data_IF_681342098183
#
_entry.id   IF_681342098183
#
_cell.length_a   1.000
_cell.length_b   1.000
_cell.length_c   1.000
_cell.angle_alpha   90.00
_cell.angle_beta   90.00
_cell.angle_gamma   90.00
#
_symmetry.space_group_name_H-M   'P 1'
#
loop_
_entity.id
_entity.type
_entity.pdbx_description
1 polymer ?
#
# COMPACT_ATOMS: atom_id res chain seq x y z
N UNK A 1 3.38 9.41 35.50
CA UNK A 1 2.22 9.30 34.83
C UNK A 1 2.61 8.10 33.21
N UNK A 2 1.81 6.71 33.53
CA UNK A 2 2.10 6.02 32.44
C UNK A 2 1.41 6.83 31.16
N UNK A 3 2.09 7.70 30.35
CA UNK A 3 1.31 8.17 29.19
C UNK A 3 0.95 7.58 28.13
N UNK A 4 -0.60 7.12 27.94
CA UNK A 4 -1.37 6.45 26.76
C UNK A 4 -1.69 5.30 27.66
N UNK A 5 -1.92 4.90 29.28
CA UNK A 5 -2.75 3.76 29.92
C UNK A 5 -4.26 4.29 29.37
N UNK A 6 -5.20 3.19 29.38
CA UNK A 6 -6.29 2.92 29.65
C UNK A 6 -7.05 3.02 31.12
N UNK A 7 -7.68 3.70 31.58
CA UNK A 7 -8.30 4.06 32.93
C UNK A 7 -9.85 3.18 32.72
N UNK A 8 -10.23 2.15 33.73
CA UNK A 8 -11.31 1.57 33.60
C UNK A 8 -11.81 1.15 35.05
N UNK A 9 -13.38 1.81 35.36
CA UNK A 9 -13.91 1.77 36.66
C UNK A 9 -15.32 1.42 36.93
N UNK A 10 -15.98 0.52 38.19
CA UNK A 10 -16.75 -0.02 38.31
C UNK A 10 -17.85 1.58 38.50
N UNK A 11 -19.05 1.47 38.10
CA UNK A 11 -20.03 2.14 37.75
C UNK A 11 -20.16 3.18 39.24
N UNK A 12 -19.92 2.48 40.30
CA UNK A 12 -19.85 3.84 41.48
C UNK A 12 -18.82 3.83 41.64
N UNK A 13 -17.83 4.18 41.09
CA UNK A 13 -16.62 4.93 41.47
C UNK A 13 -16.91 6.48 41.17
N UNK A 14 -17.72 6.63 39.82
CA UNK A 14 -17.82 7.77 39.63
C UNK A 14 -19.43 8.11 38.87
N UNK A 15 -19.64 9.39 39.93
CA UNK A 15 -21.04 9.41 39.63
C UNK A 15 -20.96 11.09 39.15
N UNK A 16 -20.27 11.88 38.97
CA UNK A 16 -19.77 13.05 38.65
C UNK A 16 -19.87 13.36 37.07
N UNK A 17 -20.21 14.85 36.97
CA UNK A 17 -20.24 15.39 35.37
C UNK A 17 -18.78 14.84 34.90
N UNK A 18 -18.58 14.85 33.16
CA UNK A 18 -17.67 14.35 32.54
C UNK A 18 -17.09 15.43 32.69
N UNK A 19 -15.55 15.30 32.94
CA UNK A 19 -14.65 16.82 32.69
C UNK A 19 -14.28 17.14 31.08
N UNK A 20 -14.09 18.30 31.15
CA UNK A 20 -13.49 18.95 30.11
C UNK A 20 -12.56 18.32 29.41
N UNK A 21 -12.44 18.01 27.80
CA UNK A 21 -11.74 16.96 26.80
C UNK A 21 -10.05 17.33 27.37
N UNK A 22 -10.10 18.86 27.51
CA UNK A 22 -8.50 19.09 27.78
C UNK A 22 -8.06 18.78 29.08
N UNK A 23 -8.99 18.34 30.16
CA UNK A 23 -8.53 17.47 31.81
C UNK A 23 -8.74 16.53 31.32
N UNK A 24 -9.25 15.97 30.88
CA UNK A 24 -9.75 14.53 30.89
C UNK A 24 -8.60 12.99 31.54
N UNK A 25 -7.47 13.27 30.29
CA UNK A 25 -6.29 12.26 30.76
C UNK A 25 -5.94 13.25 32.34
N UNK A 26 -6.00 14.03 32.91
CA UNK A 26 -5.23 14.11 34.37
C UNK A 26 -6.51 13.84 35.37
N UNK A 27 -7.71 14.23 34.86
CA UNK A 27 -9.12 13.49 35.69
C UNK A 27 -8.93 12.20 35.78
N UNK A 28 -8.65 11.04 35.04
CA UNK A 28 -8.54 10.29 34.82
C UNK A 28 -7.50 9.25 35.94
N UNK A 29 -6.50 9.73 36.02
CA UNK A 29 -5.32 9.51 36.45
C UNK A 29 -5.62 9.76 37.97
N UNK A 30 -5.94 11.45 38.43
CA UNK A 30 -6.64 11.56 39.86
C UNK A 30 -7.51 10.75 40.50
N UNK A 31 -8.90 10.00 39.38
CA UNK A 31 -9.69 9.05 40.17
C UNK A 31 -8.35 7.36 40.08
N UNK A 32 -8.14 7.04 39.23
CA UNK A 32 -7.29 6.13 39.33
C UNK A 32 -6.18 6.45 40.89
N UNK A 33 -5.68 6.86 41.06
CA UNK A 33 -4.55 7.22 42.39
C UNK A 33 -5.64 7.02 43.68
N UNK A 34 -6.77 7.98 43.36
CA UNK A 34 -7.75 8.12 44.89
C UNK A 34 -8.44 6.90 44.98
N UNK A 35 -8.57 5.80 44.26
CA UNK A 35 -9.35 4.27 44.04
C UNK A 35 -8.82 3.56 43.76
N UNK A 36 -7.41 3.14 43.35
CA UNK A 36 -6.65 2.09 42.83
C UNK A 36 -6.30 1.14 44.39
N UNK A 37 -6.49 1.41 45.20
CA UNK A 37 -6.83 0.51 46.74
C UNK A 37 -8.12 0.12 46.96
N UNK A 38 -9.16 0.82 46.07
CA UNK A 38 -10.45 -0.01 46.62
C UNK A 38 -10.95 -1.03 45.72
N UNK A 39 -10.64 -1.88 47.30
CA UNK A 39 -11.72 -3.22 46.26
C UNK A 39 -13.75 -3.38 45.53
N UNK A 40 -13.45 -4.23 44.49
CA UNK A 40 -14.55 -3.95 43.80
C UNK A 40 -15.76 -3.96 44.71
N UNK A 41 -17.29 -3.59 44.76
CA UNK A 41 -18.47 -4.29 45.34
C UNK A 41 -19.19 -4.68 43.88
N UNK A 42 -18.64 -4.36 42.71
CA UNK A 42 -19.33 -4.95 41.34
C UNK A 42 -19.07 -6.04 41.12
N UNK A 43 -19.54 -6.58 39.77
CA UNK A 43 -19.06 -7.17 38.40
C UNK A 43 -18.88 -6.79 37.62
N UNK A 44 -18.92 -5.24 37.31
CA UNK A 44 -18.98 -4.96 35.59
C UNK A 44 -17.67 -5.03 35.19
N UNK A 45 -16.16 -4.55 36.04
CA UNK A 45 -15.09 -4.78 35.71
C UNK A 45 -14.91 -6.04 35.21
N UNK A 46 -15.45 -7.56 35.89
CA UNK A 46 -15.39 -8.76 35.74
C UNK A 46 -16.23 -8.70 34.35
N UNK A 47 -17.24 -8.60 34.26
CA UNK A 47 -18.02 -9.15 33.28
C UNK A 47 -17.82 -8.35 31.48
N UNK A 48 -16.76 -7.24 31.84
CA UNK A 48 -16.16 -6.51 30.89
C UNK A 48 -15.51 -7.58 30.34
N UNK A 49 -14.10 -7.50 31.00
CA UNK A 49 -13.14 -8.53 30.86
C UNK A 49 -13.79 -10.24 30.23
N UNK A 50 -14.58 -10.39 31.11
CA UNK A 50 -15.41 -12.23 30.46
C UNK A 50 -15.98 -11.72 29.32
N UNK A 51 -16.99 -10.78 28.87
CA UNK A 51 -16.62 -10.26 27.06
C UNK A 51 -15.81 -10.44 26.32
N UNK A 52 -14.69 -9.85 26.91
CA UNK A 52 -13.58 -10.00 26.02
C UNK A 52 -12.82 -11.24 25.65
N UNK A 53 -12.55 -11.76 26.57
CA UNK A 53 -12.05 -13.09 26.54
C UNK A 53 -13.29 -13.84 25.98
N UNK A 54 -14.38 -13.97 26.25
CA UNK A 54 -15.45 -14.98 24.91
C UNK A 54 -15.23 -14.57 23.93
N UNK A 55 -15.23 -13.23 23.15
CA UNK A 55 -14.94 -12.79 21.71
C UNK A 55 -13.61 -12.93 21.57
N UNK A 56 -12.25 -12.94 22.15
CA UNK A 56 -11.23 -12.94 21.55
C UNK A 56 -10.68 -14.19 21.48
N UNK A 57 -11.00 -15.54 22.12
CA UNK A 57 -11.34 -16.53 22.28
C UNK A 57 -11.43 -17.60 21.03
N UNK A 58 -13.17 -16.74 20.94
CA UNK A 58 -13.81 -17.40 19.98
C UNK A 58 -13.27 -18.02 18.74
N UNK A 59 -13.44 -19.37 18.72
CA UNK A 59 -12.85 -19.96 17.24
C UNK A 59 -13.06 -19.40 15.91
N UNK A 60 -14.09 -18.90 16.18
CA UNK A 60 -14.64 -17.89 14.69
C UNK A 60 -13.95 -16.57 14.23
N UNK A 61 -13.13 -15.87 15.86
CA UNK A 61 -12.05 -14.97 15.65
C UNK A 61 -10.72 -15.35 15.47
N UNK A 62 -10.83 -16.11 15.49
CA UNK A 62 -8.71 -16.79 15.77
C UNK A 62 -8.38 -16.39 14.51
N UNK A 63 -8.57 -15.89 13.55
CA UNK A 63 -7.85 -14.88 12.68
C UNK A 63 -7.12 -13.78 12.66
N UNK A 64 -8.45 -13.16 13.64
CA UNK A 64 -8.23 -11.29 14.15
C UNK A 64 -7.49 -11.30 15.26
N UNK A 65 -7.22 -12.30 16.22
CA UNK A 65 -6.47 -12.31 17.69
C UNK A 65 -5.41 -12.99 17.71
N UNK A 66 -4.34 -12.62 17.80
CA UNK A 66 -3.28 -13.31 18.09
C UNK A 66 -3.13 -14.02 19.54
N UNK A 67 -2.27 -15.28 19.90
CA UNK A 67 -2.51 -15.88 20.82
C UNK A 67 -2.22 -14.74 21.81
N UNK A 68 -1.09 -13.85 21.28
CA UNK A 68 -0.43 -12.94 22.44
C UNK A 68 -1.89 -12.45 22.93
N UNK A 69 -2.40 -11.80 22.13
CA UNK A 69 -4.03 -11.13 22.65
C UNK A 69 -4.87 -11.74 23.58
N UNK A 70 -5.11 -13.47 22.98
CA UNK A 70 -5.40 -14.04 23.68
C UNK A 70 -5.14 -14.69 25.25
N UNK A 71 -4.08 -14.55 25.44
CA UNK A 71 -3.36 -14.66 26.53
C UNK A 71 -3.38 -13.71 27.50
N UNK A 72 -3.00 -12.12 26.65
CA UNK A 72 -3.06 -11.43 27.28
C UNK A 72 -4.40 -11.36 27.87
N UNK A 73 -5.34 -11.44 27.54
CA UNK A 73 -7.35 -10.71 27.93
C UNK A 73 -7.16 -12.53 28.72
N UNK A 74 -6.82 -13.07 28.59
CA UNK A 74 -6.59 -14.61 29.87
C UNK A 74 -6.23 -14.23 31.09
N UNK A 75 -4.95 -13.60 30.93
CA UNK A 75 -4.12 -13.32 32.09
C UNK A 75 -4.88 -12.31 32.96
N UNK A 76 -5.55 -11.46 32.22
CA UNK A 76 -6.25 -9.75 32.91
C UNK A 76 -7.10 -10.19 33.49
N UNK A 77 -8.38 -11.54 32.77
CA UNK A 77 -9.49 -11.98 33.35
C UNK A 77 -9.26 -12.42 34.75
N UNK A 78 -8.20 -13.72 34.67
CA UNK A 78 -7.40 -14.24 35.96
C UNK A 78 -7.40 -13.61 37.12
N UNK A 79 -6.02 -12.15 36.60
CA UNK A 79 -5.71 -10.88 37.56
C UNK A 79 -6.94 -10.42 38.53
N UNK A 80 -7.82 -10.40 37.34
CA UNK A 80 -9.03 -9.76 38.45
C UNK A 80 -9.96 -10.53 38.90
N UNK A 81 -10.40 -12.04 38.88
CA UNK A 81 -10.60 -12.98 39.92
C UNK A 81 -9.80 -12.59 41.31
N UNK A 82 -8.76 -12.56 40.75
CA UNK A 82 -7.74 -13.34 41.96
C UNK A 82 -7.66 -11.95 43.09
N UNK A 83 -7.50 -10.46 42.23
CA UNK A 83 -8.02 -9.32 42.89
C UNK A 83 -8.95 -8.40 42.32
N UNK A 84 -9.95 -8.31 43.04
CA UNK A 84 -10.83 -7.59 42.58
C UNK A 84 -10.88 -6.32 42.82
N UNK A 85 -10.20 -5.49 41.88
CA UNK A 85 -10.00 -3.93 42.27
C UNK A 85 -11.61 -3.04 41.56
N UNK A 86 -11.91 -1.78 42.02
CA UNK A 86 -13.10 -1.11 41.52
C UNK A 86 -12.55 -0.12 40.59
N UNK A 87 -11.06 -0.31 40.24
CA UNK A 87 -10.68 0.74 38.69
C UNK A 87 -9.37 -0.08 38.82
N UNK A 88 -9.01 -0.07 37.29
CA UNK A 88 -8.12 -0.50 36.90
C UNK A 88 -7.10 0.01 35.88
N UNK A 89 -5.91 0.24 35.80
CA UNK A 89 -4.98 0.80 35.24
C UNK A 89 -4.58 -0.09 33.90
N UNK A 90 -4.75 -0.14 32.73
CA UNK A 90 -4.13 -0.77 31.87
C UNK A 90 -2.95 -0.34 30.70
N UNK A 91 -1.85 -0.74 31.14
CA UNK A 91 -0.71 -0.39 30.44
C UNK A 91 -0.81 -1.04 28.84
N UNK A 92 -0.27 -0.29 27.79
CA UNK A 92 0.34 -0.92 26.77
C UNK A 92 -0.95 -1.56 25.56
N UNK A 93 -2.11 -0.77 26.30
CA UNK A 93 -3.25 -1.29 25.82
C UNK A 93 -3.46 -1.18 23.78
N UNK A 94 -2.87 0.07 23.67
CA UNK A 94 -2.38 0.56 22.32
C UNK A 94 -1.52 -0.79 21.35
N UNK A 95 -0.53 -0.76 22.16
CA UNK A 95 0.42 -1.84 21.50
C UNK A 95 -0.17 -3.46 21.38
N UNK A 96 -1.15 -3.56 22.42
CA UNK A 96 -2.35 -5.03 21.74
C UNK A 96 -2.70 -5.38 20.96
N UNK A 97 -3.62 -3.86 21.08
CA UNK A 97 -5.12 -3.55 19.74
C UNK A 97 -4.39 -3.38 18.57
N UNK A 98 -3.45 -3.42 18.09
CA UNK A 98 -2.53 -3.38 17.16
C UNK A 98 -3.65 -4.61 15.70
N UNK A 99 -4.31 -3.36 15.17
CA UNK A 99 -5.51 -4.33 14.43
C UNK A 99 -6.88 -3.14 14.56
N UNK A 100 -7.37 -2.96 14.84
CA UNK A 100 -8.45 -2.02 15.84
C UNK A 100 -9.96 -2.72 15.87
N UNK A 101 -9.50 -4.72 15.30
CA UNK A 101 -10.36 -5.76 16.19
C UNK A 101 -10.47 -5.36 17.86
N UNK A 102 -9.30 -4.97 18.57
CA UNK A 102 -9.48 -5.24 19.76
C UNK A 102 -9.89 -4.35 20.08
N UNK A 103 -9.79 -2.94 19.79
CA UNK A 103 -10.57 -1.34 20.22
C UNK A 103 -11.98 -1.75 20.20
N UNK A 104 -12.66 -2.71 18.85
CA UNK A 104 -13.78 -3.00 18.60
C UNK A 104 -14.69 -3.48 19.87
N UNK A 105 -13.99 -4.84 19.82
CA UNK A 105 -14.02 -6.07 21.14
C UNK A 105 -14.08 -4.81 22.49
N UNK A 106 -13.35 -4.01 23.04
CA UNK A 106 -13.40 -3.12 24.03
C UNK A 106 -14.22 -2.96 24.22
N UNK A 107 -15.00 -1.54 22.78
CA UNK A 107 -15.91 -0.66 23.03
C UNK A 107 -17.34 -1.65 23.76
N UNK A 108 -17.56 -2.49 22.68
CA UNK A 108 -18.26 -3.42 22.58
C UNK A 108 -18.42 -4.20 24.44
N UNK A 109 -17.71 -4.40 25.08
CA UNK A 109 -17.38 -4.72 25.90
C UNK A 109 -17.86 -3.77 27.04
N UNK A 110 -17.60 -2.08 26.91
CA UNK A 110 -18.00 -1.64 27.73
C UNK A 110 -19.46 -1.00 27.48
N UNK A 111 -19.90 -1.21 26.43
CA UNK A 111 -21.37 -1.40 26.29
C UNK A 111 -22.01 -2.04 27.15
N UNK A 112 -21.71 -3.17 27.04
CA UNK A 112 -22.39 -4.24 27.30
C UNK A 112 -22.43 -4.54 28.80
N UNK A 113 -21.05 -3.62 29.39
CA UNK A 113 -21.13 -3.93 31.01
C UNK A 113 -21.21 -2.90 31.78
N UNK A 114 -21.47 -2.31 31.04
CA UNK A 114 -21.81 -0.62 31.86
C UNK A 114 -20.48 0.44 32.52
N UNK A 115 -19.21 -0.52 32.55
CA UNK A 115 -18.41 0.04 32.98
C UNK A 115 -17.71 1.40 32.55
N UNK A 116 -17.10 2.48 33.08
CA UNK A 116 -16.60 3.68 33.53
C UNK A 116 -15.41 3.24 32.81
N UNK A 117 -14.70 4.30 31.66
CA UNK A 117 -13.63 3.95 31.20
C UNK A 117 -13.33 5.69 30.86
N UNK A 118 -11.51 5.76 30.91
CA UNK A 118 -10.91 7.12 29.35
C UNK A 118 -9.80 6.29 28.90
N UNK A 119 -9.63 6.59 27.51
CA UNK A 119 -8.89 6.38 26.53
C UNK A 119 -8.35 7.73 26.10
N UNK A 120 -6.80 7.38 26.84
CA UNK A 120 -5.98 8.63 26.19
C UNK A 120 -5.89 8.72 24.68
N UNK A 121 -5.71 7.47 23.84
CA UNK A 121 -5.01 7.83 22.24
C UNK A 121 -6.47 8.53 21.72
N UNK A 122 -7.77 8.49 21.96
CA UNK A 122 -8.75 9.00 21.23
C UNK A 122 -9.03 9.77 22.24
N UNK A 123 -8.65 10.34 23.56
CA UNK A 123 -9.30 11.50 24.84
C UNK A 123 -10.56 11.15 24.56
N UNK A 124 -11.22 9.97 24.68
CA UNK A 124 -12.62 9.72 25.53
C UNK A 124 -12.75 8.97 26.12
N UNK A 125 -13.66 9.52 27.10
CA UNK A 125 -14.31 9.31 28.35
C UNK A 125 -15.59 8.81 28.56
N UNK A 126 -16.15 7.48 29.28
CA UNK A 126 -17.51 7.34 29.29
C UNK A 126 -17.68 6.67 30.51
N UNK A 127 -18.90 6.88 30.80
CA UNK A 127 -19.58 6.01 31.76
C UNK A 127 -20.75 5.15 31.20
N UNK A 128 -20.55 3.89 31.20
CA UNK A 128 -21.86 2.93 30.75
C UNK A 128 -22.66 2.91 29.22
N UNK A 129 -23.64 2.63 29.21
CA UNK A 129 -24.67 2.51 28.19
C UNK A 129 -24.95 4.67 28.01
N UNK A 130 -25.07 5.08 28.76
CA UNK A 130 -25.83 6.49 29.11
C UNK A 130 -25.07 7.42 28.39
N UNK A 131 -23.43 7.08 28.42
CA UNK A 131 -22.78 8.79 28.00
C UNK A 131 -22.03 8.44 26.53
N UNK A 132 -21.90 7.20 25.93
CA UNK A 132 -20.99 7.09 24.82
C UNK A 132 -21.96 7.78 23.61
N UNK A 133 -21.60 9.02 22.78
CA UNK A 133 -22.40 9.79 21.83
C UNK A 133 -22.60 8.68 20.83
N UNK A 134 -23.65 8.71 20.46
CA UNK A 134 -24.36 7.66 19.32
C UNK A 134 -23.06 8.06 18.04
N UNK A 135 -22.75 7.00 17.55
CA UNK A 135 -21.62 7.00 16.71
C UNK A 135 -20.22 7.39 17.31
N UNK A 136 -19.63 8.07 18.45
CA UNK A 136 -18.34 7.51 18.92
C UNK A 136 -17.68 6.04 18.31
N UNK A 137 -18.15 5.23 18.85
CA UNK A 137 -17.97 3.68 18.50
C UNK A 137 -17.35 3.78 17.12
N UNK A 138 -18.57 3.83 16.49
CA UNK A 138 -18.53 4.07 14.86
C UNK A 138 -17.86 5.04 14.29
N UNK A 139 -17.40 6.32 15.23
CA UNK A 139 -16.79 7.22 14.41
C UNK A 139 -15.19 7.32 15.03
N UNK A 140 -14.98 6.21 16.13
CA UNK A 140 -13.74 5.84 16.36
C UNK A 140 -13.67 4.77 15.56
N UNK A 141 -14.16 3.69 15.43
CA UNK A 141 -13.81 2.76 14.33
C UNK A 141 -13.61 3.47 12.89
N UNK A 142 -14.51 4.06 12.68
CA UNK A 142 -14.19 5.05 11.36
C UNK A 142 -12.85 6.03 11.13
N UNK A 143 -12.65 6.76 12.30
CA UNK A 143 -11.21 7.40 12.32
C UNK A 143 -10.01 6.56 12.36
N UNK A 144 -10.26 5.06 12.93
CA UNK A 144 -8.95 3.86 13.02
C UNK A 144 -8.64 3.29 11.48
N UNK A 145 -10.08 4.24 10.28
CA UNK A 145 -10.08 4.53 8.92
C UNK A 145 -9.73 5.82 8.28
N UNK A 146 -9.25 6.63 9.24
CA UNK A 146 -8.61 7.96 8.63
C UNK A 146 -7.28 7.77 9.31
N UNK A 147 -6.13 7.83 8.02
CA UNK A 147 -4.81 8.34 8.60
C UNK A 147 -4.42 9.68 9.55
N UNK A 148 -3.64 9.37 10.79
CA UNK A 148 -3.10 10.01 11.35
C UNK A 148 -2.54 11.43 10.44
N UNK A 149 -2.76 12.46 10.67
CA UNK A 149 -1.93 13.82 9.80
C UNK A 149 -0.66 13.32 9.68
N UNK A 150 -0.55 13.25 9.29
CA UNK A 150 1.21 13.17 8.39
C UNK A 150 2.15 14.25 8.86
N UNK A 151 1.76 15.42 8.79
CA UNK A 151 2.29 16.56 9.23
C UNK A 151 3.10 16.62 10.43
N UNK A 152 3.27 16.04 11.34
CA UNK A 152 4.19 16.00 12.00
C UNK A 152 5.15 14.58 11.83
N UNK A 153 5.16 13.81 11.42
CA UNK A 153 5.94 12.63 11.66
C UNK A 153 7.36 12.90 10.53
N UNK A 154 8.28 12.73 11.03
CA UNK A 154 9.35 12.72 9.66
C UNK A 154 9.47 10.68 8.99
N UNK A 155 9.84 10.84 7.94
CA UNK A 155 10.15 9.92 7.29
C UNK A 155 11.92 9.76 7.57
N UNK A 156 12.16 8.61 9.06
CA UNK A 156 13.60 8.46 8.97
C UNK A 156 13.28 7.54 8.77
N UNK A 157 14.10 6.51 7.29
CA UNK A 157 14.61 5.41 7.39
C UNK A 157 15.92 5.13 8.13
N UNK A 158 16.67 5.48 8.39
CA UNK A 158 18.23 5.25 9.61
C UNK A 158 17.72 4.63 11.19
N UNK A 159 16.12 5.24 11.66
CA UNK A 159 15.71 4.81 12.63
C UNK A 159 14.33 4.05 12.37
N UNK A 160 14.52 3.59 11.40
CA UNK A 160 12.68 2.87 10.81
C UNK A 160 12.78 1.53 11.77
N UNK A 161 11.17 1.76 12.47
CA UNK A 161 10.80 0.41 13.01
C UNK A 161 10.10 -0.33 11.76
N UNK A 162 10.40 -1.86 11.88
CA UNK A 162 9.31 -2.77 11.39
C UNK A 162 7.87 -2.83 11.61
N UNK A 163 7.09 -2.46 10.64
CA UNK A 163 5.73 -2.52 10.56
C UNK A 163 5.22 -3.86 11.34
N UNK A 164 4.51 -4.03 12.03
CA UNK A 164 3.82 -5.32 12.66
C UNK A 164 3.00 -5.72 12.09
N UNK A 165 2.08 -4.69 11.09
CA UNK A 165 1.37 -5.65 10.78
C UNK A 165 1.00 -4.63 9.03
N UNK A 166 -0.10 -5.24 8.41
CA UNK A 166 0.21 -4.63 6.72
C UNK A 166 -0.34 -2.94 7.14
N UNK A 167 -1.52 -2.69 8.01
CA UNK A 167 -1.87 -1.50 8.03
C UNK A 167 -0.84 -0.31 8.52
N UNK A 168 0.38 -1.31 9.43
CA UNK A 168 1.49 -0.38 9.78
C UNK A 168 2.22 -0.13 8.59
N UNK A 169 2.49 -1.28 7.46
CA UNK A 169 3.21 -0.87 5.97
C UNK A 169 3.03 0.18 5.57
N UNK A 170 1.04 0.56 5.86
CA UNK A 170 0.62 1.25 4.79
C UNK A 170 0.99 2.50 5.32
N UNK A 171 0.75 2.79 6.64
CA UNK A 171 1.47 4.22 7.26
C UNK A 171 2.87 4.71 6.73
N UNK A 172 3.77 3.26 6.90
CA UNK A 172 4.67 4.13 6.46
C UNK A 172 4.92 3.98 5.14
N UNK A 173 3.98 3.49 4.07
CA UNK A 173 4.49 4.15 2.98
C UNK A 173 3.54 5.44 2.66
N UNK A 174 2.54 5.38 3.45
CA UNK A 174 1.89 7.46 3.30
C UNK A 174 2.65 8.35 4.17
N UNK A 175 3.69 8.04 4.91
CA UNK A 175 4.85 8.86 5.64
C UNK A 175 5.77 8.91 4.56
N UNK A 176 6.28 8.04 3.89
CA UNK A 176 6.96 7.99 2.46
C UNK A 176 7.17 8.80 1.39
N UNK A 177 5.41 8.89 1.25
CA UNK A 177 4.63 9.40 0.26
C UNK A 177 4.90 10.78 0.39
N UNK A 178 4.48 11.47 1.66
CA UNK A 178 4.31 13.19 2.08
C UNK A 178 6.06 13.47 2.01
N UNK A 179 6.77 12.65 1.81
CA UNK A 179 8.03 13.14 2.12
C UNK A 179 8.52 13.45 0.81
N UNK A 180 8.36 12.35 -0.12
CA UNK A 180 9.29 11.83 -1.00
C UNK A 180 8.93 12.99 -2.10
N UNK A 181 9.94 13.72 -2.82
CA UNK A 181 10.31 14.93 -3.80
C UNK A 181 9.04 14.80 -4.83
N UNK A 182 9.33 13.38 -5.38
CA UNK A 182 8.22 12.57 -6.32
C UNK A 182 6.84 12.41 -5.75
N UNK A 183 6.58 11.72 -5.51
CA UNK A 183 5.60 11.11 -4.38
C UNK A 183 4.56 11.79 -3.94
N UNK A 184 4.97 13.11 -3.10
CA UNK A 184 4.18 13.73 -2.69
C UNK A 184 3.07 14.64 -3.36
N UNK A 185 3.63 14.31 -4.63
CA UNK A 185 2.45 15.16 -6.27
C UNK A 185 1.61 14.27 -6.62
N UNK A 186 1.60 12.86 -6.33
CA UNK A 186 1.00 11.99 -6.35
C UNK A 186 -0.39 11.58 -5.87
N UNK A 187 -1.55 11.36 -6.42
CA UNK A 187 -2.81 10.85 -5.95
C UNK A 187 -3.11 9.01 -5.25
N UNK A 188 -2.32 9.04 -3.75
CA UNK A 188 -2.40 7.22 -3.10
C UNK A 188 -3.51 7.18 -3.34
N UNK A 189 -3.72 6.34 -3.89
CA UNK A 189 -5.00 4.91 -3.67
C UNK A 189 -4.34 3.89 -2.34
N UNK A 190 -5.39 3.36 -1.94
CA UNK A 190 -4.99 2.16 -1.17
C UNK A 190 -6.54 1.12 -0.94
N UNK A 191 -6.21 -0.16 -1.38
CA UNK A 191 -7.04 -1.23 -1.54
C UNK A 191 -6.64 -2.20 -0.83
N UNK A 192 -7.81 -3.23 -0.75
CA UNK A 192 -7.67 -4.31 -0.01
C UNK A 192 -7.88 -5.63 -0.46
N UNK A 193 -7.52 -5.36 -2.05
CA UNK A 193 -7.70 -6.03 -3.87
C UNK A 193 -6.55 -6.00 -4.34
N UNK A 194 -6.11 -6.39 -5.31
CA UNK A 194 -5.28 -6.32 -6.18
C UNK A 194 -6.19 -5.37 -7.32
N UNK A 195 -6.68 -4.16 -7.59
CA UNK A 195 -7.03 -3.09 -8.03
C UNK A 195 -5.88 -2.29 -9.27
N UNK A 196 -6.16 -2.08 -10.44
CA UNK A 196 -5.21 -1.77 -10.84
C UNK A 196 -6.04 -1.02 -12.12
N UNK A 197 -5.51 0.45 -12.26
CA UNK A 197 -6.49 1.65 -12.93
C UNK A 197 -6.44 1.56 -14.31
N UNK A 198 -5.18 0.47 -14.73
CA UNK A 198 -4.75 0.73 -16.32
C UNK A 198 -5.81 -0.35 -16.85
N UNK A 199 -5.33 -1.86 -16.41
CA UNK A 199 -6.28 -2.92 -16.36
C UNK A 199 -7.50 -3.39 -15.62
N UNK A 200 -8.31 -2.75 -16.12
CA UNK A 200 -9.46 -3.20 -14.63
C UNK A 200 -9.98 -4.79 -14.94
N UNK A 201 -9.92 -5.32 -15.93
CA UNK A 201 -10.33 -6.78 -15.93
C UNK A 201 -10.34 -7.55 -14.87
N UNK A 202 -9.57 -7.91 -13.69
CA UNK A 202 -9.68 -8.37 -12.88
C UNK A 202 -10.17 -7.34 -11.28
N UNK A 203 -10.38 -6.24 -11.77
CA UNK A 203 -10.75 -5.30 -10.53
C UNK A 203 -12.42 -5.75 -9.75
N UNK A 204 -11.97 -5.74 -8.93
CA UNK A 204 -13.52 -5.68 -7.88
C UNK A 204 -14.75 -4.15 -8.18
N UNK A 205 -15.68 -4.64 -8.17
CA UNK A 205 -16.41 -3.33 -8.72
C UNK A 205 -16.59 -2.11 -7.36
N UNK A 206 -16.33 -2.50 -6.18
CA UNK A 206 -16.07 -2.21 -4.67
C UNK A 206 -14.82 -2.18 -4.39
N UNK A 207 -13.72 -2.80 -4.74
CA UNK A 207 -12.02 -2.37 -4.42
C UNK A 207 -11.87 -1.82 -2.46
N UNK A 208 -12.41 -0.94 -1.98
CA UNK A 208 -12.79 -0.15 -0.96
C UNK A 208 -13.78 -1.41 0.15
N UNK A 209 -14.49 -1.68 -0.36
CA UNK A 209 -15.13 -2.95 0.35
C UNK A 209 -15.21 -4.40 0.49
N UNK A 210 -14.42 -4.44 -0.43
CA UNK A 210 -13.86 -6.13 -0.40
C UNK A 210 -13.24 -6.17 0.69
N UNK A 211 -13.16 -7.72 0.95
CA UNK A 211 -12.88 -8.23 1.98
C UNK A 211 -11.35 -8.46 2.26
N UNK A 212 -10.48 -8.67 3.21
CA UNK A 212 -9.08 -8.64 3.07
C UNK A 212 -9.24 -9.87 2.50
N UNK A 213 -8.15 -10.08 1.34
CA UNK A 213 -7.29 -11.23 0.93
C UNK A 213 -6.55 -11.88 1.22
N UNK A 214 -5.67 -10.78 2.36
CA UNK A 214 -4.18 -10.89 2.77
C UNK A 214 -3.42 -10.28 1.23
N UNK A 215 -3.75 -8.80 0.61
CA UNK A 215 -3.06 -8.01 -0.25
C UNK A 215 -3.61 -7.06 0.06
N UNK A 216 -2.53 -6.03 -0.34
CA UNK A 216 -3.03 -4.70 0.44
C UNK A 216 -2.21 -3.82 -1.06
N UNK A 217 -2.90 -3.18 -1.71
CA UNK A 217 -2.33 -1.98 -2.86
C UNK A 217 -2.22 -0.67 -2.31
N UNK A 218 -1.63 -0.35 -2.84
CA UNK A 218 -0.90 1.73 -2.57
C UNK A 218 -0.84 1.96 -4.28
N UNK A 219 -1.60 2.20 -5.02
CA UNK A 219 -1.32 2.81 -6.23
C UNK A 219 -1.47 4.54 -6.08
N UNK A 220 -0.25 5.00 -6.65
CA UNK A 220 -0.11 6.31 -6.97
C UNK A 220 -0.27 6.51 -8.50
N UNK A 221 -1.10 7.44 -8.62
CA UNK A 221 -1.38 7.85 -9.59
C UNK A 221 -1.36 9.31 -10.12
N UNK A 222 -1.27 9.62 -11.30
CA UNK A 222 -1.03 11.14 -11.43
C UNK A 222 -1.34 11.06 -13.11
N UNK A 223 -1.87 11.95 -13.61
CA UNK A 223 -2.28 12.36 -15.17
C UNK A 223 -1.47 13.72 -15.67
N UNK A 224 -1.03 13.47 -16.82
CA UNK A 224 0.09 14.93 -17.41
C UNK A 224 -0.10 14.72 -18.73
N UNK A 225 -1.15 15.78 -19.69
CA UNK A 225 -1.33 15.71 -20.74
C UNK A 225 -2.03 14.73 -21.70
N UNK A 226 -3.00 14.58 -20.77
CA UNK A 226 -4.05 12.58 -21.45
C UNK A 226 -2.96 11.64 -21.16
N UNK A 227 -1.63 11.58 -20.38
CA UNK A 227 -0.98 10.02 -20.27
C UNK A 227 -1.39 9.70 -18.83
N UNK A 228 -1.57 8.74 -18.34
CA UNK A 228 -1.87 8.34 -17.20
C UNK A 228 -0.95 7.41 -16.67
N UNK A 229 -0.09 7.73 -15.52
CA UNK A 229 0.91 7.50 -14.28
C UNK A 229 0.17 6.48 -13.36
N UNK A 230 0.37 4.87 -12.98
CA UNK A 230 0.77 4.31 -11.93
C UNK A 230 1.97 3.68 -11.39
N UNK A 231 2.19 4.01 -10.78
CA UNK A 231 3.26 3.29 -9.66
C UNK A 231 2.44 2.54 -8.81
N UNK A 232 2.47 1.30 -8.50
CA UNK A 232 1.80 0.26 -7.78
C UNK A 232 2.79 -0.16 -7.59
N UNK A 233 2.43 -0.37 -5.99
CA UNK A 233 3.19 -1.23 -4.38
C UNK A 233 2.11 -2.04 -3.98
N UNK A 234 2.48 -3.69 -4.43
CA UNK A 234 1.18 -4.32 -3.25
C UNK A 234 2.12 -4.82 -2.28
N UNK A 235 1.28 -5.59 -1.18
CA UNK A 235 1.86 -6.08 0.01
C UNK A 235 0.93 -7.79 -0.05
N UNK A 236 1.77 -8.78 0.13
CA UNK A 236 1.13 -9.98 0.57
C UNK A 236 1.17 -10.30 1.90
N UNK A 237 2.29 -10.11 2.56
CA UNK A 237 3.00 -10.54 3.86
C UNK A 237 4.08 -9.70 4.44
N UNK A 238 4.26 -9.60 5.13
CA UNK A 238 5.50 -8.79 5.89
C UNK A 238 6.45 -9.66 5.42
N UNK A 239 6.70 -10.95 5.34
CA UNK A 239 7.57 -11.54 5.20
C UNK A 239 8.09 -11.84 4.08
N UNK A 240 7.92 -11.06 2.90
CA UNK A 240 8.00 -10.98 1.58
C UNK A 240 7.89 -9.79 0.84
N UNK A 241 8.54 -9.56 -0.16
CA UNK A 241 9.89 -8.35 -0.62
C UNK A 241 8.23 -7.56 -1.10
N UNK A 242 7.57 -6.27 -1.02
CA UNK A 242 6.85 -5.73 -1.90
C UNK A 242 6.60 -5.88 -3.77
N UNK A 243 5.83 -6.20 -4.25
CA UNK A 243 5.80 -6.38 -5.88
C UNK A 243 5.47 -4.55 -5.99
N UNK A 244 6.35 -4.28 -7.05
CA UNK A 244 6.39 -2.89 -7.49
C UNK A 244 6.59 -2.79 -8.97
N UNK A 245 5.71 -2.15 -9.47
CA UNK A 245 5.63 -2.05 -11.17
C UNK A 245 5.45 -0.52 -11.19
N UNK A 246 5.61 -0.05 -12.51
CA UNK A 246 5.60 1.23 -12.74
C UNK A 246 4.98 0.86 -14.30
N UNK A 247 3.78 1.78 -14.83
CA UNK A 247 2.48 1.41 -15.78
C UNK A 247 2.38 3.11 -16.48
N UNK A 248 2.81 3.24 -17.52
CA UNK A 248 2.24 4.51 -18.36
C UNK A 248 0.98 4.22 -19.31
N UNK A 249 -0.08 4.88 -19.35
CA UNK A 249 -1.28 4.22 -20.20
C UNK A 249 -0.97 5.88 -21.41
N UNK A 250 -0.81 5.52 -22.79
CA UNK A 250 -0.18 6.77 -23.63
C UNK A 250 -1.73 6.78 -24.58
N UNK A 251 -2.48 5.68 -23.87
CA UNK A 251 -3.92 6.02 -24.89
C UNK A 251 -4.55 6.84 -25.27
N UNK A 252 -5.21 7.97 -24.58
CA UNK A 252 -5.64 9.05 -24.71
C UNK A 252 -5.15 10.17 -24.88
N UNK A 253 -3.06 9.80 -24.96
CA UNK A 253 -2.78 11.76 -25.69
C UNK A 253 -2.79 11.23 -26.53
N UNK A 254 -2.74 10.00 -27.12
CA UNK A 254 -2.22 9.50 -28.69
C UNK A 254 -3.57 9.14 -29.73
N UNK A 255 -4.84 8.53 -29.17
CA UNK A 255 -5.63 7.72 -29.63
C UNK A 255 -6.76 8.91 -29.30
N UNK A 256 -7.59 9.33 -30.45
CA UNK A 256 -8.80 10.23 -29.89
C UNK A 256 -10.07 9.31 -29.29
N UNK A 257 -11.21 10.33 -28.44
CA UNK A 257 -11.79 9.12 -28.50
C UNK A 257 -12.66 8.29 -29.18
N UNK A 258 -13.17 9.03 -30.20
CA UNK A 258 -14.08 8.45 -31.28
C UNK A 258 -13.09 7.10 -32.07
N UNK A 259 -11.82 7.26 -32.12
CA UNK A 259 -11.07 6.04 -32.58
C UNK A 259 -10.66 5.13 -31.55
N UNK A 260 -10.90 5.29 -30.35
CA UNK A 260 -10.66 4.22 -28.88
C UNK A 260 -11.05 2.81 -29.27
N UNK A 261 -12.52 2.87 -30.02
CA UNK A 261 -13.34 1.39 -30.78
C UNK A 261 -12.56 1.00 -31.49
N UNK A 262 -11.15 1.50 -32.47
CA UNK A 262 -10.57 0.65 -33.65
C UNK A 262 -9.18 -0.01 -33.08
N UNK A 263 -8.95 1.01 -31.86
CA UNK A 263 -8.43 -0.13 -30.95
C UNK A 263 -8.33 -0.73 -30.47
N UNK A 264 -7.40 -1.91 -31.31
CA UNK A 264 -7.11 -3.42 -30.75
C UNK A 264 -6.82 -3.88 -29.03
N UNK A 265 -5.71 -2.63 -28.89
CA UNK A 265 -5.02 -3.10 -27.36
C UNK A 265 -4.81 -1.34 -26.79
N UNK A 266 -4.84 -1.21 -25.65
CA UNK A 266 -4.56 -0.02 -25.35
C UNK A 266 -2.86 0.20 -24.84
N UNK A 267 -2.62 1.28 -25.20
CA UNK A 267 -0.93 1.92 -25.50
C UNK A 267 -0.12 1.87 -24.10
N UNK A 268 0.27 0.74 -23.90
CA UNK A 268 0.49 0.58 -22.42
C UNK A 268 1.90 0.28 -22.36
N UNK A 269 3.19 1.46 -21.63
CA UNK A 269 4.01 0.69 -21.47
C UNK A 269 3.85 0.51 -19.57
N UNK A 270 5.10 -0.75 -19.85
CA UNK A 270 5.80 -1.12 -18.23
C UNK A 270 7.09 -1.16 -18.09
N UNK A 271 7.24 -0.52 -17.00
CA UNK A 271 8.82 -0.38 -16.81
C UNK A 271 9.20 -1.19 -15.00
N UNK A 272 9.63 -2.02 -14.95
CA UNK A 272 9.71 -2.74 -13.85
C UNK A 272 11.40 -2.72 -13.55
N UNK A 273 11.96 -2.39 -12.13
CA UNK A 273 12.97 -2.26 -11.65
C UNK A 273 14.13 -3.11 -11.82
N UNK A 274 13.78 -4.71 -12.16
CA UNK A 274 14.50 -5.49 -13.03
C UNK A 274 15.11 -4.88 -14.56
N UNK A 275 13.94 -4.03 -15.47
CA UNK A 275 14.28 -3.62 -16.39
C UNK A 275 14.98 -1.97 -16.60
N UNK A 276 15.92 -2.18 -15.59
CA UNK A 276 16.99 -1.17 -15.48
C UNK A 276 18.06 -1.42 -14.78
N UNK A 277 19.13 -1.17 -15.12
CA UNK A 277 20.28 -2.31 -15.10
C UNK A 277 21.70 -1.71 -14.99
N UNK A 278 22.56 -1.72 -14.55
CA UNK A 278 23.90 -1.09 -14.88
C UNK A 278 24.69 -1.58 -15.85
N UNK A 279 26.21 -1.32 -16.38
CA UNK A 279 26.87 -1.59 -17.42
C UNK A 279 27.52 -2.99 -16.13
N UNK A 280 27.45 -2.77 -15.12
CA UNK A 280 28.30 -3.84 -13.98
C UNK A 280 27.51 -5.26 -14.68
N UNK A 281 28.53 -6.49 -14.35
CA UNK A 281 28.30 -7.61 -14.52
C UNK A 281 28.28 -8.52 -13.63
N UNK A 282 27.37 -9.02 -13.47
CA UNK A 282 27.30 -10.23 -12.20
C UNK A 282 28.07 -11.28 -12.61
N UNK A 283 28.23 -12.05 -11.15
CA UNK A 283 29.10 -13.10 -11.14
C UNK A 283 28.23 -14.16 -12.38
N UNK A 284 27.04 -14.21 -13.02
CA UNK A 284 26.09 -14.78 -13.87
C UNK A 284 26.79 -14.23 -15.44
N UNK A 285 27.36 -13.43 -15.62
CA UNK A 285 27.28 -12.86 -16.40
C UNK A 285 26.35 -11.83 -17.31
N UNK A 286 25.47 -11.48 -16.03
CA UNK A 286 24.41 -10.50 -16.86
C UNK A 286 24.91 -8.88 -16.05
N UNK A 287 23.84 -7.89 -16.87
CA UNK A 287 24.05 -6.80 -16.34
C UNK A 287 23.33 -6.52 -15.01
N UNK A 288 23.89 -6.36 -14.26
CA UNK A 288 23.03 -5.88 -12.81
C UNK A 288 21.93 -5.28 -12.33
N UNK A 289 20.90 -5.86 -11.69
CA UNK A 289 20.04 -4.49 -11.55
C UNK A 289 20.04 -2.88 -10.53
N UNK A 290 20.15 -1.88 -11.04
CA UNK A 290 20.33 -1.05 -10.70
C UNK A 290 19.38 -0.50 -9.36
N UNK A 291 18.38 -0.64 -9.45
CA UNK A 291 17.01 -0.50 -7.96
C UNK A 291 17.07 -1.82 -7.66
N UNK A 292 17.55 -2.64 -6.51
CA UNK A 292 17.26 -3.76 -6.30
C UNK A 292 16.42 -3.77 -5.10
N UNK A 293 14.29 -4.33 -5.56
CA UNK A 293 13.33 -3.85 -4.71
C UNK A 293 13.29 -5.04 -3.99
N UNK A 294 13.74 -5.59 -3.35
CA UNK A 294 13.64 -6.33 -2.26
C UNK A 294 13.91 -6.34 -0.90
N UNK A 295 13.36 -7.03 0.36
CA UNK A 295 13.32 -6.82 1.28
C UNK A 295 12.38 -7.28 2.22
N UNK A 296 12.46 -7.85 3.01
CA UNK A 296 11.04 -8.26 3.90
C UNK A 296 11.12 -7.26 4.91
N UNK A 297 9.44 -6.95 5.16
CA UNK A 297 9.14 -5.83 5.93
C UNK A 297 8.76 -6.10 7.44
N UNK A 298 9.39 -7.71 8.01
CA UNK A 298 9.54 -7.90 9.49
C UNK A 298 10.87 -7.74 9.84
N UNK A 299 12.11 -7.34 9.09
CA UNK A 299 13.11 -6.29 9.79
C UNK A 299 13.82 -4.88 9.28
N UNK A 300 14.34 -4.47 10.27
CA UNK A 300 14.55 -2.94 9.65
C UNK A 300 15.60 -2.97 8.55
N UNK A 301 16.57 -3.84 8.54
CA UNK A 301 17.80 -3.64 7.20
C UNK A 301 17.49 -4.16 6.58
N UNK A 302 16.31 -4.85 5.56
CA UNK A 302 15.70 -5.40 5.23
C UNK A 302 14.58 -4.48 4.32
N UNK A 303 14.29 -3.33 5.10
CA UNK A 303 12.99 -2.16 4.67
C UNK A 303 13.82 -1.13 4.26
N UNK A 304 14.86 -0.90 4.78
CA UNK A 304 15.99 0.28 4.80
C UNK A 304 16.60 0.07 3.50
N UNK A 305 16.99 -1.23 2.98
CA UNK A 305 17.85 -2.34 1.58
C UNK A 305 16.51 -2.01 0.77
N UNK A 306 15.19 -1.60 0.73
CA UNK A 306 13.79 -2.11 0.01
C UNK A 306 13.83 -0.08 -0.30
N UNK A 307 13.91 0.22 0.81
CA UNK A 307 13.45 1.77 0.61
C UNK A 307 14.71 2.65 -0.28
N UNK A 308 15.80 2.45 -0.12
CA UNK A 308 17.16 2.77 -0.50
C UNK A 308 17.08 2.38 -2.46
N UNK A 309 16.59 1.62 -2.68
CA UNK A 309 16.37 0.83 -4.03
C UNK A 309 15.12 1.34 -3.98
N UNK A 310 13.87 1.50 -3.72
CA UNK A 310 12.75 2.08 -3.85
C UNK A 310 12.52 3.88 -4.32
N UNK A 311 13.60 4.50 -3.28
CA UNK A 311 13.33 5.93 -3.50
C UNK A 311 14.67 6.44 -4.72
N UNK A 312 15.39 5.63 -5.20
CA UNK A 312 16.53 5.27 -6.43
C UNK A 312 15.76 5.28 -7.78
N UNK A 313 14.53 4.42 -7.64
CA UNK A 313 13.71 3.70 -8.59
C UNK A 313 12.74 5.19 -8.95
N UNK A 314 12.11 5.15 -7.93
CA UNK A 314 10.75 6.38 -8.23
C UNK A 314 11.65 7.77 -8.71
N UNK A 315 12.94 7.81 -7.88
CA UNK A 315 13.24 9.22 -8.58
C UNK A 315 13.80 9.23 -10.08
N UNK A 316 14.33 8.15 -10.38
CA UNK A 316 14.77 7.82 -11.46
C UNK A 316 13.70 7.62 -12.62
N UNK A 317 12.31 7.00 -12.27
CA UNK A 317 11.20 7.09 -12.95
C UNK A 317 10.69 8.31 -13.36
N UNK A 318 10.34 9.65 -11.95
CA UNK A 318 9.76 10.59 -12.59
C UNK A 318 10.72 11.73 -12.89
N UNK A 319 11.88 11.63 -12.81
CA UNK A 319 12.94 12.25 -13.64
C UNK A 319 12.92 12.43 -14.80
N UNK A 320 12.85 10.93 -15.89
CA UNK A 320 12.90 10.87 -16.85
C UNK A 320 11.82 10.74 -17.90
N UNK A 321 10.46 10.14 -16.83
CA UNK A 321 9.13 9.97 -17.64
C UNK A 321 8.18 10.95 -16.99
N UNK A 322 8.62 11.06 -15.78
CA UNK A 322 7.58 12.32 -15.16
C UNK A 322 7.10 13.34 -15.95
N UNK A 323 6.04 14.20 -15.43
CA UNK A 323 5.22 15.66 -16.74
C UNK A 323 5.26 15.30 -18.03
N UNK A 324 5.18 13.95 -18.19
CA UNK A 324 4.80 13.54 -20.03
C UNK A 324 5.72 13.40 -20.34
N UNK A 325 6.94 13.47 -20.67
CA UNK A 325 8.53 13.75 -21.31
C UNK A 325 8.89 12.05 -22.12
N UNK A 326 8.08 12.46 -23.05
CA UNK A 326 8.00 11.10 -24.30
C UNK A 326 9.07 10.98 -24.95
N UNK A 327 10.05 12.04 -24.81
CA UNK A 327 11.17 12.40 -26.03
C UNK A 327 12.36 11.21 -25.05
N UNK A 328 12.38 11.33 -23.57
CA UNK A 328 13.06 10.60 -23.15
C UNK A 328 12.76 8.83 -23.70
N UNK A 329 11.38 8.58 -23.25
CA UNK A 329 10.98 7.11 -23.71
C UNK A 329 11.47 7.26 -25.49
N UNK A 330 11.15 7.42 -26.17
CA UNK A 330 11.78 7.83 -27.53
C UNK A 330 12.89 7.31 -27.69
N UNK A 331 13.79 8.34 -27.24
CA UNK A 331 15.12 7.98 -27.12
C UNK A 331 15.78 5.92 -26.78
N UNK A 332 15.04 6.33 -25.53
CA UNK A 332 15.25 4.76 -24.88
C UNK A 332 14.92 3.43 -25.87
N UNK A 333 13.77 3.59 -26.56
CA UNK A 333 13.53 3.28 -27.69
C UNK A 333 14.79 2.60 -28.52
N UNK A 334 15.02 3.60 -29.37
CA UNK A 334 15.73 4.14 -30.10
C UNK A 334 17.39 3.48 -29.84
N UNK A 335 17.81 3.26 -28.65
CA UNK A 335 18.91 2.65 -27.75
C UNK A 335 19.89 3.95 -27.58
N UNK A 336 19.64 5.04 -27.26
CA UNK A 336 19.92 6.16 -26.60
C UNK A 336 19.69 6.36 -25.16
N UNK A 337 20.33 5.64 -24.43
CA UNK A 337 20.62 5.39 -23.07
C UNK A 337 21.14 6.02 -22.24
N UNK A 338 20.96 6.73 -21.12
CA UNK A 338 21.99 7.31 -20.21
C UNK A 338 22.91 6.97 -19.51
N UNK A 339 24.23 7.40 -19.47
CA UNK A 339 25.43 6.49 -19.18
C UNK A 339 25.48 5.46 -18.80
N UNK A 340 25.38 6.08 -17.45
CA UNK A 340 25.36 4.53 -16.43
C UNK A 340 24.46 3.17 -16.62
N UNK A 341 23.76 3.68 -17.26
CA UNK A 341 22.10 2.37 -16.89
C UNK A 341 22.14 1.73 -18.57
N UNK A 342 21.58 0.80 -18.44
CA UNK A 342 20.82 0.03 -19.19
C UNK A 342 19.10 0.26 -19.05
N UNK A 343 18.58 0.08 -20.04
CA UNK A 343 16.84 0.29 -20.13
C UNK A 343 16.90 -0.63 -21.04
N UNK A 344 16.10 -2.09 -20.31
CA UNK A 344 15.85 -3.41 -21.08
C UNK A 344 13.99 -2.91 -21.19
N UNK A 345 13.96 -2.21 -22.54
CA UNK A 345 12.28 -2.38 -23.13
C UNK A 345 12.29 -3.72 -23.71
N UNK A 346 10.75 -3.99 -23.91
CA UNK A 346 10.36 -5.59 -24.46
C UNK A 346 10.45 -4.79 -25.97
N UNK A 347 10.12 -5.76 -27.03
CA UNK A 347 10.41 -5.96 -28.25
C UNK A 347 8.28 -4.84 -28.44
N UNK A 348 7.70 -5.32 -27.83
CA UNK A 348 6.57 -4.67 -28.04
C UNK A 348 6.09 -2.87 -27.29
N UNK A 349 7.48 -2.72 -25.84
CA UNK A 349 7.45 -1.68 -26.13
C UNK A 349 8.00 -0.68 -27.33
N UNK A 350 8.93 -1.24 -27.44
CA UNK A 350 10.18 -0.64 -29.04
C UNK A 350 8.81 -0.15 -29.80
N UNK A 351 8.24 -1.37 -30.10
CA UNK A 351 7.46 -1.33 -31.33
C UNK A 351 5.97 -0.44 -31.20
N UNK A 352 5.62 -0.41 -30.25
CA UNK A 352 4.83 0.63 -29.76
C UNK A 352 5.29 2.08 -30.12
N UNK A 353 6.46 2.23 -29.69
CA UNK A 353 7.16 3.75 -29.87
C UNK A 353 7.54 4.04 -31.23
N UNK A 354 7.98 3.11 -31.95
CA UNK A 354 8.04 2.91 -33.20
C UNK A 354 6.83 3.66 -34.32
N UNK A 355 5.64 2.78 -33.69
CA UNK A 355 4.09 2.62 -34.71
C UNK A 355 4.15 4.20 -34.09
N UNK A 356 3.92 5.04 -32.47
CA UNK A 356 3.62 6.43 -32.12
C UNK A 356 4.62 7.26 -33.16
N UNK A 357 5.83 6.80 -33.50
CA UNK A 357 6.89 7.61 -34.11
C UNK A 357 6.62 7.62 -35.83
N UNK A 358 5.38 6.95 -36.28
CA UNK A 358 5.77 6.49 -37.71
C UNK A 358 6.77 5.88 -38.55
N UNK A 359 7.60 5.67 -37.61
CA UNK A 359 8.50 4.81 -38.02
C UNK A 359 8.19 3.58 -38.94
N UNK A 360 8.05 3.38 -39.91
CA UNK A 360 7.66 1.82 -40.36
C UNK A 360 9.10 1.30 -40.09
N UNK A 361 10.40 2.02 -41.01
CA UNK A 361 11.70 1.23 -41.15
C UNK A 361 12.05 0.71 -39.34
N UNK A 362 12.18 0.95 -38.76
CA UNK A 362 12.31 0.76 -37.16
C UNK A 362 11.56 -0.33 -36.89
N UNK A 363 10.19 -0.10 -37.06
CA UNK A 363 9.39 -1.27 -36.16
C UNK A 363 9.65 -2.37 -37.24
N UNK A 364 9.96 -2.52 -38.92
CA UNK A 364 9.91 -3.48 -39.27
C UNK A 364 11.58 -4.09 -38.93
N UNK A 365 12.47 -3.36 -39.09
CA UNK A 365 13.74 -3.89 -37.79
C UNK A 365 13.63 -4.60 -36.91
N UNK A 366 13.10 -4.01 -36.21
CA UNK A 366 12.68 -4.23 -34.74
C UNK A 366 11.98 -5.70 -34.95
N UNK A 367 10.72 -5.93 -35.87
CA UNK A 367 10.44 -7.33 -36.50
C UNK A 367 11.36 -8.72 -36.46
N UNK A 368 12.38 -7.96 -37.80
CA UNK A 368 13.40 -9.30 -38.05
C UNK A 368 13.82 -9.61 -37.26
N UNK A 369 14.78 -8.63 -36.20
CA UNK A 369 15.58 -8.67 -35.28
C UNK A 369 15.17 -9.80 -34.44
N UNK A 370 13.67 -9.79 -34.09
CA UNK A 370 13.02 -10.32 -32.49
C UNK A 370 13.01 -12.04 -33.57
N UNK A 371 12.16 -11.82 -34.89
CA UNK A 371 12.33 -13.13 -35.28
C UNK A 371 13.60 -14.00 -35.44
N UNK A 372 14.53 -13.33 -35.61
CA UNK A 372 15.87 -14.05 -36.15
C UNK A 372 16.33 -14.81 -34.36
N UNK A 373 16.05 -13.50 -33.49
CA UNK A 373 16.42 -14.07 -32.30
C UNK A 373 15.36 -15.49 -31.41
N UNK A 374 14.33 -14.96 -31.76
CA UNK A 374 13.32 -16.37 -31.97
C UNK A 374 13.94 -17.58 -32.71
N UNK A 375 13.80 -17.44 -33.93
CA UNK A 375 15.02 -18.44 -34.51
C UNK A 375 15.89 -19.31 -33.99
N UNK A 376 17.36 -18.13 -33.06
CA UNK A 376 17.99 -19.03 -32.60
C UNK A 376 18.16 -19.41 -30.95
N UNK A 377 16.79 -19.35 -30.35
CA UNK A 377 16.37 -19.77 -28.73
C UNK A 377 16.24 -21.19 -28.99
N UNK A 378 16.74 -22.24 -28.26
CA UNK A 378 16.66 -23.23 -28.16
C UNK A 378 15.25 -23.57 -27.17
N UNK A 379 14.29 -23.52 -27.41
CA UNK A 379 13.05 -23.46 -26.71
C UNK A 379 12.93 -25.26 -26.65
N UNK A 380 12.75 -25.81 -24.76
CA UNK A 380 12.26 -27.06 -24.90
C UNK A 380 11.45 -27.88 -25.67
N UNK A 381 10.33 -27.00 -26.30
CA UNK A 381 9.47 -27.35 -26.88
C UNK A 381 8.85 -26.57 -28.10
N UNK A 382 8.75 -27.53 -28.92
CA UNK A 382 7.87 -26.34 -30.38
C UNK A 382 6.73 -25.54 -30.40
N UNK A 383 5.78 -26.07 -29.37
CA UNK A 383 4.64 -25.14 -29.01
C UNK A 383 5.09 -23.64 -28.43
N UNK A 384 6.21 -23.83 -27.62
CA UNK A 384 6.67 -22.43 -26.45
C UNK A 384 7.10 -21.66 -28.38
N UNK A 385 8.40 -21.98 -28.82
CA UNK A 385 8.96 -21.08 -30.00
C UNK A 385 7.21 -20.93 -30.87
N UNK A 386 6.49 -21.44 -31.40
CA UNK A 386 5.08 -20.82 -32.29
C UNK A 386 4.30 -19.93 -31.15
N UNK A 387 4.16 -20.00 -30.12
CA UNK A 387 3.82 -19.41 -29.07
C UNK A 387 4.38 -18.19 -29.42
N UNK A 388 5.96 -17.74 -29.38
CA UNK A 388 6.57 -16.79 -29.18
C UNK A 388 6.95 -15.93 -30.39
N UNK A 389 6.05 -16.70 -31.40
CA UNK A 389 6.37 -16.23 -33.14
C UNK A 389 4.99 -15.67 -33.28
N UNK A 390 3.90 -16.43 -32.88
CA UNK A 390 2.58 -15.73 -33.25
C UNK A 390 2.43 -14.53 -32.28
N UNK A 391 3.04 -14.17 -31.26
CA UNK A 391 3.03 -13.69 -30.16
C UNK A 391 3.34 -12.21 -31.19
N UNK A 392 4.76 -12.54 -31.64
CA UNK A 392 5.81 -11.22 -32.52
C UNK A 392 4.54 -11.06 -33.53
N UNK A 393 4.27 -11.51 -34.09
CA UNK A 393 3.43 -11.22 -35.36
C UNK A 393 2.36 -10.47 -35.42
N UNK A 394 1.40 -10.99 -34.47
CA UNK A 394 0.63 -10.28 -33.66
C UNK A 394 0.75 -8.95 -33.17
N UNK A 395 1.57 -8.41 -32.38
CA UNK A 395 2.42 -7.15 -32.01
C UNK A 395 3.02 -6.71 -33.22
N UNK A 396 3.47 -7.18 -34.15
CA UNK A 396 3.88 -6.59 -35.66
C UNK A 396 2.81 -5.95 -35.93
N UNK A 397 1.60 -6.79 -36.23
CA UNK A 397 0.38 -6.79 -36.99
C UNK A 397 -0.51 -5.26 -36.45
N UNK A 398 -0.52 -5.28 -35.17
CA UNK A 398 -0.94 -4.90 -34.60
C UNK A 398 -0.61 -3.46 -34.62
N UNK A 399 0.88 -3.29 -34.16
CA UNK A 399 1.43 -1.61 -34.55
C UNK A 399 1.43 -1.43 -35.68
N UNK A 400 1.25 -2.10 -36.83
CA UNK A 400 1.07 -1.54 -38.27
C UNK A 400 -0.54 -0.67 -38.27
N UNK A 401 -1.81 -1.74 -37.93
CA UNK A 401 -2.56 -0.75 -37.65
C UNK A 401 -2.86 -0.07 -36.48
N UNK A 402 -1.87 0.30 -35.56
CA UNK A 402 -1.60 1.68 -34.90
C UNK A 402 -1.27 2.56 -35.67
N UNK A 403 -0.37 2.42 -36.35
CA UNK A 403 0.31 3.61 -37.36
C UNK A 403 -0.87 4.38 -38.24
N UNK A 404 -1.73 3.45 -38.68
CA UNK A 404 -2.70 3.98 -39.63
C UNK A 404 -3.38 5.15 -38.46
N UNK A 405 -3.86 4.56 -37.42
CA UNK A 405 -4.97 5.39 -36.22
C UNK A 405 -4.14 6.36 -36.25
N UNK A 406 -2.88 6.43 -35.68
CA UNK A 406 -2.03 7.85 -35.35
C UNK A 406 -1.87 8.41 -36.12
N UNK A 407 -1.90 8.38 -37.64
CA UNK A 407 -1.41 9.16 -39.01
C UNK A 407 -2.72 9.71 -39.13
N UNK A 408 -3.83 9.07 -39.08
CA UNK A 408 -4.96 9.82 -39.28
C UNK A 408 -5.61 11.43 -38.08
N UNK A 409 -5.55 10.60 -36.75
CA UNK A 409 -5.41 11.52 -35.43
C UNK A 409 -3.99 12.84 -35.89
N UNK A 410 -3.32 12.55 -36.41
CA UNK A 410 -2.63 13.44 -36.19
C UNK A 410 -1.75 13.77 -35.14
N UNK A 411 -1.62 12.89 -34.48
CA UNK A 411 -0.99 12.84 -32.99
C UNK A 411 0.65 12.23 -32.81
N UNK A 412 0.88 12.16 -34.10
CA UNK A 412 2.41 11.33 -33.74
C UNK A 412 3.34 12.18 -33.54
N UNK A 413 4.45 11.22 -32.72
CA UNK A 413 5.58 11.86 -31.91
C UNK A 413 6.02 12.35 -32.78
N UNK A 414 7.29 13.39 -32.80
CA UNK A 414 8.01 13.88 -33.72
C UNK A 414 8.67 13.12 -34.03
N UNK A 415 9.39 12.72 -35.41
CA UNK A 415 10.33 12.12 -35.91
C UNK A 415 11.97 12.03 -35.05
N UNK A 416 12.15 10.56 -34.44
CA UNK A 416 13.30 10.61 -33.59
C UNK A 416 14.41 11.29 -34.58
N UNK A 417 15.56 12.25 -34.07
CA UNK A 417 16.79 12.70 -34.20
C UNK A 417 18.05 12.12 -33.05
N UNK A 418 18.40 11.29 -33.58
CA UNK A 418 19.66 11.08 -32.94
C UNK A 418 20.30 12.50 -32.28
N UNK A 419 20.47 12.82 -31.54
CA UNK A 419 21.65 13.65 -30.72
C UNK A 419 23.16 13.10 -30.96
N UNK A 420 23.86 13.66 -32.08
CA UNK A 420 25.43 13.40 -32.52
C UNK A 420 26.26 14.09 -31.20
#
# INVERSE_FOLDING_TARGET
MSLGAVYLWEPEIFTGNMPDINDSERAAYELYQKYRGTKSNGNALQSWIDYIVTKVTAPQYSEFFSEKVQKWAIGLQQGLKDQAWAILEIENFDILAQGGALYRVFYEAVQASDVGFYEPYFSVWGVGNSQIPVGAVEGVLTSFLKPLTTDSQIFNLENIEPPCNIKKAEELVRLWAAQHPYAKNLKLYIYNTGHDFISPSRNVEYPELAPDEGYRACLFIDQVEDIFYQLKMSFGKLTTSPMTSFTMDLTNHFIPQEQKKLLKEELILRLRSEEIRTHLIDRFGRNEIKYLLVGRWDEQTKIRKFFNGFNGYVSFIFAHLGNGNLKTLQAWAYGDMPEDTIIQLSYKDKMMIYALSLDLKSLTECYEAYKEECSKKEYEKQEYYDKALSDLEYNYSLYQDTIALIREAGTALLAYQKQT
#
